data_IF_798098733625
#
_entry.id   IF_798098733625
#
_cell.length_a   1.000
_cell.length_b   1.000
_cell.length_c   1.000
_cell.angle_alpha   90.00
_cell.angle_beta   90.00
_cell.angle_gamma   90.00
#
_symmetry.space_group_name_H-M   'P 1'
#
loop_
_entity.id
_entity.type
_entity.pdbx_description
1 polymer ?
#
# COMPACT_ATOMS: atom_id res chain seq x y z
N UNK A 1 20.85 15.35 0.88
CA UNK A 1 21.52 16.17 0.19
C UNK A 1 21.22 16.28 -1.27
N UNK A 2 20.45 17.18 -1.65
CA UNK A 2 20.10 17.65 -3.20
C UNK A 2 20.19 18.94 -3.45
N UNK A 3 20.57 19.34 -5.00
CA UNK A 3 20.95 20.59 -5.58
C UNK A 3 19.66 21.37 -6.02
N UNK A 4 19.83 22.37 -5.75
CA UNK A 4 18.84 24.05 -6.01
C UNK A 4 19.30 24.20 -7.29
N UNK A 5 17.75 24.40 -8.06
CA UNK A 5 18.68 24.99 -9.58
C UNK A 5 17.41 26.45 -9.16
N UNK A 6 17.47 27.58 -9.68
CA UNK A 6 16.27 28.28 -9.67
C UNK A 6 15.49 28.75 -8.09
N UNK A 7 15.94 27.99 -7.49
CA UNK A 7 15.40 28.64 -6.17
C UNK A 7 13.98 27.39 -5.74
N UNK A 8 13.89 26.19 -7.26
CA UNK A 8 12.69 25.27 -6.94
C UNK A 8 13.60 23.73 -6.84
N UNK A 9 13.58 23.37 -5.61
CA UNK A 9 14.12 21.71 -5.26
C UNK A 9 13.60 20.97 -6.28
N UNK A 10 14.24 20.80 -7.19
CA UNK A 10 14.19 19.88 -8.09
C UNK A 10 14.41 18.29 -7.77
N UNK A 11 14.80 18.19 -6.70
CA UNK A 11 15.34 16.68 -6.11
C UNK A 11 15.01 16.72 -4.55
N UNK A 12 13.78 17.03 -4.23
CA UNK A 12 12.94 17.17 -2.94
C UNK A 12 13.43 15.46 -2.20
N UNK A 13 14.55 14.66 -2.24
CA UNK A 13 14.41 13.36 -1.51
C UNK A 13 13.97 13.23 -0.63
N UNK A 14 13.27 14.02 0.11
CA UNK A 14 12.37 13.97 1.87
C UNK A 14 10.88 13.94 1.65
N UNK A 15 10.29 14.15 0.48
CA UNK A 15 9.42 13.81 -0.23
C UNK A 15 8.38 12.28 -0.36
N UNK A 16 9.64 11.43 -0.69
CA UNK A 16 9.32 9.74 -1.13
C UNK A 16 9.00 8.80 -0.26
N UNK A 17 9.43 9.34 1.38
CA UNK A 17 8.48 8.28 2.30
C UNK A 17 7.42 8.44 2.48
N UNK A 18 6.43 9.82 2.26
CA UNK A 18 5.04 9.80 2.71
C UNK A 18 4.08 8.99 1.21
N UNK A 19 4.58 9.03 0.05
CA UNK A 19 3.91 8.03 -1.24
C UNK A 19 4.53 6.51 -0.45
N UNK A 20 5.81 6.28 -0.40
CA UNK A 20 5.89 4.75 0.00
C UNK A 20 5.21 4.25 1.06
N UNK A 21 4.99 5.15 2.61
CA UNK A 21 3.89 4.56 3.31
C UNK A 21 2.82 4.66 2.77
N UNK A 22 1.76 5.81 2.36
CA UNK A 22 0.69 5.32 1.26
C UNK A 22 0.44 4.28 0.82
N UNK A 23 1.06 3.93 -0.32
CA UNK A 23 1.23 2.53 -1.37
C UNK A 23 1.33 1.22 -0.28
N UNK A 24 2.22 1.53 0.69
CA UNK A 24 2.49 0.55 1.89
C UNK A 24 1.51 0.23 2.47
N UNK A 25 0.75 0.86 3.12
CA UNK A 25 -0.56 1.01 4.02
C UNK A 25 -1.77 0.47 2.75
N UNK A 26 -1.72 1.11 1.41
CA UNK A 26 -3.11 0.41 0.91
C UNK A 26 -2.69 -1.03 0.35
N UNK A 27 -1.28 -1.60 0.03
CA UNK A 27 -1.24 -2.73 -0.38
C UNK A 27 -1.74 -4.04 0.96
N UNK A 28 -1.25 -3.11 2.06
CA UNK A 28 -1.56 -4.40 3.25
C UNK A 28 -3.00 -3.88 3.43
N UNK A 29 -3.84 -3.38 3.72
CA UNK A 29 -5.13 -3.28 3.87
C UNK A 29 -6.12 -4.23 2.75
N UNK A 30 -5.63 -4.28 1.66
CA UNK A 30 -6.12 -4.50 -0.05
C UNK A 30 -5.82 -6.02 -0.16
N UNK A 31 -4.39 -6.38 0.36
CA UNK A 31 -4.37 -8.01 0.73
C UNK A 31 -4.73 -8.85 1.80
N UNK A 32 -4.82 -8.17 3.01
CA UNK A 32 -5.70 -8.44 4.16
C UNK A 32 -7.16 -8.87 4.02
N UNK A 33 -8.03 -7.66 3.15
CA UNK A 33 -9.12 -7.88 2.58
C UNK A 33 -9.82 -8.89 1.55
N UNK A 34 -8.48 -9.11 0.46
CA UNK A 34 -8.31 -10.00 0.00
C UNK A 34 -8.76 -11.49 0.47
N UNK A 35 -7.61 -11.64 1.14
CA UNK A 35 -7.67 -12.74 2.13
C UNK A 35 -8.41 -13.31 3.17
N UNK A 36 -9.10 -12.31 3.37
CA UNK A 36 -10.28 -12.40 4.71
C UNK A 36 -11.52 -13.02 3.65
N UNK A 37 -11.84 -12.14 2.53
CA UNK A 37 -12.60 -12.69 1.53
C UNK A 37 -12.41 -14.03 0.66
N UNK A 38 -11.03 -14.58 1.23
CA UNK A 38 -11.25 -15.72 0.25
C UNK A 38 -11.16 -17.30 0.93
N UNK A 39 -10.90 -16.51 2.46
CA UNK A 39 -11.29 -18.01 3.77
C UNK A 39 -13.02 -17.48 3.55
N UNK A 40 -13.57 -16.32 3.82
CA UNK A 40 -15.10 -16.68 3.60
C UNK A 40 -15.78 -17.39 2.74
N UNK A 41 -15.18 -17.12 1.39
CA UNK A 41 -15.57 -18.42 0.51
C UNK A 41 -15.06 -18.99 0.49
N UNK A 42 -14.45 -20.10 1.07
CA UNK A 42 -14.12 -21.35 1.37
C UNK A 42 -14.73 -21.74 2.22
N UNK A 43 -14.89 -21.04 3.64
CA UNK A 43 -15.54 -21.49 4.43
C UNK A 43 -17.21 -21.69 4.29
N UNK A 44 -17.44 -20.88 3.27
CA UNK A 44 -19.07 -20.41 2.84
C UNK A 44 -19.24 -21.80 1.72
N UNK A 45 -18.36 -22.44 0.98
CA UNK A 45 -18.25 -23.36 -0.08
C UNK A 45 -18.23 -24.69 0.87
N UNK A 46 -17.91 -24.76 1.93
CA UNK A 46 -17.67 -26.01 2.70
C UNK A 46 -18.89 -26.53 2.73
N UNK A 47 -19.61 -28.05 2.18
CA UNK A 47 -20.77 -28.55 2.28
C UNK A 47 -20.72 -28.67 4.06
N UNK A 48 -21.87 -27.77 4.66
CA UNK A 48 -21.95 -28.43 6.14
C UNK A 48 -23.09 -29.95 6.11
N UNK A 49 -21.79 -30.69 6.24
CA UNK A 49 -22.37 -32.06 6.64
C UNK A 49 -23.23 -32.09 7.97
#
# INVERSE_FOLDING_TARGET
MGFEIFGMRVFDLSAPFGYFEAFSTIAVVSVSAFVIFLLLRNMGNKPRI
#
